data_IF_900004236361
#
_entry.id   IF_900004236361
#
_cell.length_a   1.000
_cell.length_b   1.000
_cell.length_c   1.000
_cell.angle_alpha   90.00
_cell.angle_beta   90.00
_cell.angle_gamma   90.00
#
_symmetry.space_group_name_H-M   'P 1'
#
loop_
_entity.id
_entity.type
_entity.pdbx_description
1 polymer ?
#
# COMPACT_ATOMS: atom_id res chain seq x y z
N UNK A 1 -11.54 -9.80 -34.64
CA UNK A 1 -10.55 -9.50 -33.73
C UNK A 1 -9.88 -8.56 -33.60
N UNK A 2 -9.75 -7.46 -32.94
CA UNK A 2 -9.27 -6.03 -32.48
C UNK A 2 -7.67 -6.41 -32.30
N UNK A 3 -6.96 -6.08 -33.20
CA UNK A 3 -5.39 -6.10 -33.03
C UNK A 3 -5.41 -5.05 -31.76
N UNK A 4 -4.70 -5.88 -30.51
CA UNK A 4 -4.06 -5.47 -29.42
C UNK A 4 -2.98 -4.60 -29.85
N UNK A 5 -2.85 -3.69 -29.54
CA UNK A 5 -1.78 -2.96 -29.44
C UNK A 5 -1.11 -2.56 -28.15
N UNK A 6 0.25 -3.54 -28.34
CA UNK A 6 0.84 -4.66 -27.09
C UNK A 6 0.73 -2.86 -26.06
N UNK A 7 1.32 -2.74 -24.78
CA UNK A 7 1.30 -2.07 -23.87
C UNK A 7 3.52 -1.49 -23.94
N UNK A 8 3.56 0.01 -24.03
CA UNK A 8 4.79 0.49 -24.23
C UNK A 8 5.52 -0.16 -23.26
N UNK A 9 7.35 -0.25 -23.16
CA UNK A 9 7.87 -0.91 -21.88
C UNK A 9 7.88 0.38 -21.00
N UNK A 10 7.14 1.57 -20.67
CA UNK A 10 7.07 2.22 -20.12
C UNK A 10 6.01 1.62 -18.69
N UNK A 11 4.78 1.25 -19.49
CA UNK A 11 3.96 0.60 -18.68
C UNK A 11 4.23 -0.56 -18.21
N UNK A 12 5.31 -1.29 -18.59
CA UNK A 12 5.82 -2.72 -18.09
C UNK A 12 6.21 -2.04 -17.23
N UNK A 13 7.31 -1.45 -17.15
CA UNK A 13 7.98 -1.22 -16.05
C UNK A 13 7.32 -0.59 -14.64
N UNK A 14 6.02 -0.05 -14.95
CA UNK A 14 5.43 1.26 -14.55
C UNK A 14 4.55 -0.37 -13.44
N UNK A 15 4.40 -1.18 -14.56
CA UNK A 15 3.83 -2.36 -13.85
C UNK A 15 4.73 -3.34 -12.98
N UNK A 16 5.37 -3.32 -13.27
CA UNK A 16 6.67 -4.44 -12.06
C UNK A 16 7.17 -3.72 -10.88
N UNK A 17 6.90 -2.21 -11.52
CA UNK A 17 7.09 -1.44 -10.20
C UNK A 17 6.12 -1.47 -8.76
N UNK A 18 4.70 -1.46 -9.84
CA UNK A 18 3.69 -1.68 -8.86
C UNK A 18 3.79 -2.99 -8.25
N UNK A 19 3.74 -3.48 -8.51
CA UNK A 19 3.71 -5.32 -8.33
C UNK A 19 5.12 -5.09 -6.79
N UNK A 20 6.64 -4.71 -7.47
CA UNK A 20 7.53 -4.38 -6.29
C UNK A 20 6.87 -4.21 -5.19
N UNK A 21 6.38 -2.85 -5.18
CA UNK A 21 5.64 -1.82 -4.21
C UNK A 21 4.43 -2.95 -3.38
N UNK A 22 3.34 -3.76 -4.00
CA UNK A 22 2.63 -4.53 -3.17
C UNK A 22 3.37 -5.64 -2.43
N UNK A 23 4.65 -6.28 -3.06
CA UNK A 23 5.25 -7.21 -2.22
C UNK A 23 6.07 -6.48 -1.15
N UNK A 24 6.17 -5.18 -0.78
CA UNK A 24 7.32 -4.50 0.07
C UNK A 24 5.50 -4.17 0.84
N UNK A 25 4.80 -3.96 0.71
CA UNK A 25 3.40 -3.58 1.62
C UNK A 25 2.94 -5.62 2.15
N UNK A 26 3.36 -6.68 1.72
CA UNK A 26 2.74 -7.85 2.44
C UNK A 26 3.77 -8.37 3.19
N UNK A 27 5.10 -7.45 2.88
CA UNK A 27 6.31 -8.38 3.70
C UNK A 27 6.14 -7.33 5.05
N UNK A 28 6.01 -5.91 5.23
CA UNK A 28 5.31 -5.00 6.21
C UNK A 28 4.12 -5.64 7.27
N UNK A 29 3.04 -6.07 6.39
CA UNK A 29 2.14 -6.54 6.67
C UNK A 29 2.31 -8.13 7.95
N UNK A 30 3.47 -8.90 7.01
CA UNK A 30 4.34 -10.27 7.31
C UNK A 30 4.83 -9.92 8.96
N UNK A 31 5.75 -9.27 8.84
CA UNK A 31 6.41 -8.60 9.98
C UNK A 31 6.02 -8.15 11.20
N UNK A 32 4.79 -7.46 10.90
CA UNK A 32 3.59 -7.02 11.86
C UNK A 32 2.77 -7.98 12.76
N UNK A 33 2.42 -9.01 11.99
CA UNK A 33 2.23 -10.08 11.80
C UNK A 33 2.82 -10.85 13.37
N UNK A 34 3.97 -11.16 12.66
CA UNK A 34 4.84 -11.66 13.94
C UNK A 34 5.26 -11.15 14.70
N UNK A 35 5.41 -9.91 14.69
CA UNK A 35 5.70 -8.74 16.19
C UNK A 35 4.64 -9.07 16.79
N UNK A 36 3.48 -9.07 16.25
CA UNK A 36 1.87 -8.81 17.12
C UNK A 36 2.09 -9.18 19.12
N UNK A 37 2.55 -10.34 19.20
CA UNK A 37 2.80 -11.09 20.61
C UNK A 37 3.62 -10.37 21.34
N UNK A 38 4.52 -9.66 20.79
CA UNK A 38 5.88 -9.06 21.72
C UNK A 38 5.30 -7.52 22.42
N UNK A 39 4.25 -6.99 21.09
CA UNK A 39 3.53 -5.76 21.51
C UNK A 39 2.31 -6.25 21.99
N UNK A 40 2.31 -6.68 22.73
CA UNK A 40 0.82 -7.40 23.18
C UNK A 40 1.30 -7.50 25.06
N UNK A 41 2.28 -8.22 25.47
CA UNK A 41 2.87 -8.40 26.44
C UNK A 41 3.48 -6.91 27.32
N UNK A 42 4.16 -6.09 26.28
CA UNK A 42 4.79 -4.43 26.61
C UNK A 42 3.37 -3.90 26.88
N UNK A 43 2.35 -4.24 26.49
CA UNK A 43 1.05 -2.76 26.69
C UNK A 43 0.80 -3.07 27.71
N UNK A 44 0.73 -5.05 28.11
CA UNK A 44 -0.20 -5.19 29.82
C UNK A 44 0.97 -4.86 30.57
N UNK A 45 1.74 -4.96 30.48
CA UNK A 45 3.52 -4.36 31.96
C UNK A 45 3.05 -2.91 31.85
N UNK A 46 3.03 -2.14 30.68
CA UNK A 46 2.90 -0.84 31.16
C UNK A 46 1.65 -0.14 31.75
N UNK A 47 0.60 -0.38 31.46
CA UNK A 47 -0.83 -0.56 31.70
C UNK A 47 -0.68 -0.73 33.27
N UNK A 48 -0.30 -1.72 33.62
CA UNK A 48 -0.25 -1.79 35.37
C UNK A 48 0.70 -1.40 36.07
N UNK A 49 1.40 -0.28 35.18
CA UNK A 49 2.09 0.06 35.98
C UNK A 49 2.01 2.14 35.82
N UNK A 50 0.67 2.01 35.04
CA UNK A 50 0.27 3.98 35.03
C UNK A 50 -0.87 4.15 35.72
N UNK A 51 -1.88 3.41 35.67
CA UNK A 51 -3.18 3.50 36.40
C UNK A 51 -3.76 2.16 36.56
N UNK A 52 -3.46 1.68 37.57
CA UNK A 52 -4.48 0.68 38.35
C UNK A 52 -6.04 0.83 38.16
N UNK A 53 -6.76 1.90 37.94
CA UNK A 53 -7.89 1.88 38.58
C UNK A 53 -8.79 2.40 37.45
N UNK A 54 -8.32 2.73 36.19
CA UNK A 54 -8.73 2.44 34.39
C UNK A 54 -9.04 0.84 34.26
N UNK A 55 -10.17 0.84 33.16
CA UNK A 55 -10.06 -0.67 33.07
C UNK A 55 -9.42 -0.97 31.92
N UNK A 56 -8.74 -1.55 32.39
CA UNK A 56 -7.29 -2.13 31.48
C UNK A 56 -7.84 -3.02 30.00
N UNK A 57 -8.91 -3.89 29.83
CA UNK A 57 -10.08 -3.86 28.96
C UNK A 57 -9.79 -3.12 27.81
N UNK A 58 -10.39 -2.11 28.05
CA UNK A 58 -11.06 -1.37 27.41
C UNK A 58 -9.81 -0.42 26.65
N UNK A 59 -8.96 -0.43 27.24
CA UNK A 59 -7.23 0.12 26.39
C UNK A 59 -6.93 -1.16 25.20
N UNK A 60 -6.88 -2.21 26.05
CA UNK A 60 -6.03 -3.53 25.23
C UNK A 60 -7.27 -3.37 23.93
N UNK A 61 -8.66 -3.12 24.09
CA UNK A 61 -9.52 -3.46 22.94
C UNK A 61 -9.29 -2.44 22.37
N UNK A 62 -9.35 -1.34 22.88
CA UNK A 62 -8.90 -0.57 21.41
C UNK A 62 -7.47 -0.77 20.32
N UNK A 63 -6.41 -0.97 21.39
CA UNK A 63 -5.31 -1.05 20.65
C UNK A 63 -5.69 -1.94 19.77
N UNK A 64 -6.33 -3.24 20.46
CA UNK A 64 -6.52 -4.25 19.47
C UNK A 64 -7.02 -3.80 18.06
N UNK A 65 -8.34 -2.94 18.41
CA UNK A 65 -9.28 -2.45 17.27
C UNK A 65 -8.27 -1.35 15.82
N UNK A 66 -7.58 -0.53 16.59
CA UNK A 66 -6.89 0.12 15.78
C UNK A 66 -5.19 -0.83 15.26
N UNK A 67 -4.58 -1.34 15.74
CA UNK A 67 -3.84 -2.34 14.99
C UNK A 67 -4.61 -2.81 14.08
N UNK A 68 -5.86 -3.99 14.19
CA UNK A 68 -6.38 -4.56 12.95
C UNK A 68 -6.85 -3.49 11.91
N UNK A 69 -7.15 -2.50 12.14
CA UNK A 69 -7.57 -1.68 11.48
C UNK A 69 -6.83 -1.13 10.64
N UNK A 70 -5.16 -0.52 11.00
CA UNK A 70 -4.18 -0.21 10.21
C UNK A 70 -3.54 -1.34 9.86
N UNK A 71 -3.98 -2.65 9.74
CA UNK A 71 -3.49 -3.50 9.42
C UNK A 71 -4.00 -3.80 7.89
N UNK A 72 -5.62 -4.17 8.33
CA UNK A 72 -6.58 -3.96 7.24
C UNK A 72 -6.36 -2.71 6.12
N UNK A 73 -6.13 -1.60 6.75
CA UNK A 73 -6.34 -0.41 5.97
C UNK A 73 -5.06 -0.35 4.72
N UNK A 74 -3.69 -1.11 5.04
CA UNK A 74 -2.65 -1.09 4.16
C UNK A 74 -2.78 -2.44 3.08
N UNK A 75 -3.63 -3.47 3.58
CA UNK A 75 -4.06 -4.60 2.90
C UNK A 75 -5.08 -4.03 1.93
N UNK A 76 -6.15 -3.18 2.33
CA UNK A 76 -7.19 -2.73 0.90
C UNK A 76 -6.29 -1.68 0.45
N UNK A 77 -5.42 -0.89 0.74
CA UNK A 77 -4.39 0.16 -0.13
C UNK A 77 -4.08 -0.88 -1.68
N UNK A 78 -3.07 -1.92 -1.23
CA UNK A 78 -2.46 -2.79 -2.25
C UNK A 78 -3.76 -3.52 -3.08
N UNK A 79 -4.90 -3.54 -2.30
CA UNK A 79 -6.46 -4.54 -3.38
C UNK A 79 -6.72 -3.43 -3.99
N UNK A 80 -6.66 -1.77 -4.26
CA UNK A 80 -7.63 -1.13 -4.79
C UNK A 80 -6.79 -0.65 -5.56
N UNK A 81 -5.06 -0.38 -5.41
CA UNK A 81 -4.32 -0.52 -6.02
C UNK A 81 -4.24 -1.10 -7.38
N UNK A 82 -3.95 -2.51 -6.88
CA UNK A 82 -4.05 -3.64 -8.00
C UNK A 82 -5.18 -3.52 -9.05
N UNK A 83 -6.10 -3.28 -8.32
CA UNK A 83 -7.50 -2.95 -9.37
C UNK A 83 -7.67 -2.30 -10.46
N UNK A 84 -6.68 -1.01 -9.88
CA UNK A 84 -7.00 0.00 -10.70
C UNK A 84 -5.56 -0.07 -11.47
N UNK A 85 -4.85 -0.67 -11.16
CA UNK A 85 -3.30 -1.25 -12.40
C UNK A 85 -4.00 -2.28 -13.40
N UNK A 86 -4.87 -3.39 -13.12
CA UNK A 86 -5.27 -4.15 -13.97
C UNK A 86 -6.55 -3.04 -15.09
N UNK A 87 -6.79 -1.90 -14.23
CA UNK A 87 -7.71 -1.39 -14.81
C UNK A 87 -7.26 -0.36 -15.92
N UNK A 88 -6.10 0.32 -15.87
CA UNK A 88 -4.80 0.89 -16.57
C UNK A 88 -4.53 -0.15 -17.25
N UNK A 89 -4.23 -1.72 -16.90
CA UNK A 89 -3.52 -2.15 -18.45
C UNK A 89 -4.63 -2.80 -19.00
N UNK A 90 -6.43 -2.45 -18.80
CA UNK A 90 -7.32 -2.36 -20.16
C UNK A 90 -7.55 -0.91 -20.68
N UNK A 91 -6.16 -0.26 -20.94
CA UNK A 91 -6.06 1.35 -21.61
C UNK A 91 -7.26 2.22 -21.19
N UNK A 92 -7.87 2.43 -19.78
CA UNK A 92 -8.51 3.18 -19.51
C UNK A 92 -7.99 4.03 -18.70
N UNK A 93 -7.29 5.21 -19.47
CA UNK A 93 -7.12 6.51 -19.05
C UNK A 93 -6.81 7.19 -17.90
N UNK A 94 -8.16 7.21 -17.42
CA UNK A 94 -8.69 8.04 -16.15
C UNK A 94 -8.35 6.67 -14.77
N UNK A 95 -7.62 5.54 -14.98
CA UNK A 95 -7.74 4.53 -14.12
C UNK A 95 -5.81 5.92 -13.36
N UNK A 96 -5.08 6.04 -13.98
CA UNK A 96 -3.93 7.13 -13.75
C UNK A 96 -4.45 8.24 -12.50
N UNK A 97 -5.54 9.05 -13.03
CA UNK A 97 -5.82 10.11 -12.12
C UNK A 97 -6.93 9.21 -10.69
N UNK A 98 -7.44 8.32 -10.76
CA UNK A 98 -7.73 7.08 -9.76
C UNK A 98 -5.99 7.12 -9.06
N UNK A 99 -5.23 6.08 -9.43
CA UNK A 99 -4.19 5.96 -8.82
C UNK A 99 -3.09 6.70 -8.25
N UNK A 100 -3.35 8.44 -8.70
CA UNK A 100 -2.95 9.51 -7.73
C UNK A 100 -3.40 9.85 -6.82
N UNK A 101 -4.83 9.17 -6.78
CA UNK A 101 -5.85 9.71 -5.28
C UNK A 101 -5.52 8.77 -4.42
N UNK A 102 -5.22 7.81 -4.90
CA UNK A 102 -4.96 6.55 -4.29
C UNK A 102 -3.65 6.45 -3.48
N UNK A 103 -3.10 6.82 -4.23
CA UNK A 103 -1.32 7.45 -3.84
C UNK A 103 -1.09 8.08 -2.47
N UNK A 104 -2.10 9.38 -2.88
CA UNK A 104 -2.31 10.41 -1.03
C UNK A 104 -2.57 9.68 -0.17
N UNK A 105 -4.26 8.73 -0.44
CA UNK A 105 -4.28 8.03 0.91
C UNK A 105 -3.60 6.52 1.33
N UNK A 106 -2.57 6.61 0.40
CA UNK A 106 -1.36 5.18 0.49
C UNK A 106 -0.45 5.88 1.36
N UNK A 107 -0.20 7.08 1.14
CA UNK A 107 0.67 8.04 2.08
C UNK A 107 0.31 8.10 3.57
N UNK A 108 -0.90 8.37 3.61
CA UNK A 108 -1.73 8.22 4.87
C UNK A 108 -1.93 7.31 6.10
N UNK A 109 -2.34 6.31 4.74
CA UNK A 109 -2.09 4.80 5.25
C UNK A 109 -0.71 4.37 6.12
N UNK A 110 0.60 4.78 5.07
CA UNK A 110 1.92 4.48 5.27
C UNK A 110 1.86 4.70 7.19
N UNK A 111 1.81 6.73 7.36
CA UNK A 111 1.88 7.08 8.30
C UNK A 111 1.27 6.40 9.63
N UNK A 112 -0.27 6.37 9.42
CA UNK A 112 -1.09 5.25 10.54
C UNK A 112 -0.57 3.87 10.68
N UNK A 113 0.05 2.93 9.54
CA UNK A 113 0.61 1.82 9.71
C UNK A 113 1.94 1.93 10.66
N UNK A 114 2.61 3.04 10.31
CA UNK A 114 4.09 3.07 10.95
C UNK A 114 3.94 3.27 12.58
N UNK A 115 2.89 4.07 13.15
CA UNK A 115 2.62 4.72 14.07
C UNK A 115 2.03 3.59 15.03
N UNK A 116 1.36 2.74 14.52
CA UNK A 116 0.58 1.63 15.23
C UNK A 116 1.23 0.13 15.05
N UNK A 117 1.62 0.05 13.82
CA UNK A 117 2.47 -1.57 13.19
C UNK A 117 3.42 -1.29 13.98
N UNK A 118 4.20 -0.29 13.26
CA UNK A 118 6.04 -0.53 13.88
C UNK A 118 5.92 -0.09 14.98
N UNK A 119 6.91 -1.23 15.98
CA UNK A 119 7.81 -1.37 17.60
C UNK A 119 8.57 0.06 17.25
N UNK A 120 8.43 1.12 18.51
CA UNK A 120 9.54 2.37 18.58
C UNK A 120 10.69 1.87 18.00
N UNK A 121 11.44 3.09 17.90
CA UNK A 121 13.48 2.94 17.54
C UNK A 121 13.18 1.90 16.39
N UNK A 122 14.56 1.07 16.41
CA UNK A 122 15.06 0.02 15.67
C UNK A 122 14.49 -1.02 15.25
N UNK A 123 13.56 -1.37 16.45
CA UNK A 123 13.09 -3.15 16.68
C UNK A 123 11.75 -2.40 15.71
N UNK A 124 11.11 -1.63 15.12
CA UNK A 124 10.27 -1.13 13.99
C UNK A 124 10.67 -1.45 12.77
N UNK A 125 12.00 -1.74 12.72
CA UNK A 125 12.76 -1.48 10.95
C UNK A 125 12.43 -2.28 10.06
N UNK A 126 11.89 -3.48 10.61
CA UNK A 126 10.91 -4.50 9.66
C UNK A 126 9.76 -4.39 9.08
N UNK A 127 8.78 -3.52 9.80
CA UNK A 127 7.54 -2.64 9.29
C UNK A 127 8.29 -1.61 8.72
N UNK A 128 8.64 -0.47 9.20
CA UNK A 128 9.07 0.57 8.56
C UNK A 128 9.60 0.86 7.23
N UNK A 129 10.36 0.31 7.04
CA UNK A 129 11.68 0.24 5.59
C UNK A 129 10.24 -0.68 4.72
N UNK A 130 9.68 -1.99 4.55
CA UNK A 130 9.07 -2.13 3.79
C UNK A 130 7.58 -1.35 3.26
N UNK A 131 7.21 -0.45 4.41
CA UNK A 131 6.13 0.44 4.48
C UNK A 131 6.66 2.02 3.24
N UNK A 132 7.86 2.28 3.69
CA UNK A 132 8.87 3.31 2.69
C UNK A 132 8.83 2.88 1.28
N UNK A 133 9.72 1.98 1.24
CA UNK A 133 9.78 0.98 -0.01
C UNK A 133 8.55 0.67 -1.48
N UNK A 134 7.35 0.61 -0.02
CA UNK A 134 6.03 0.56 -1.31
C UNK A 134 6.01 1.65 -1.50
N UNK A 135 5.90 2.70 -0.58
CA UNK A 135 5.47 4.26 -1.03
C UNK A 135 6.31 4.64 -2.06
N UNK A 136 7.55 4.37 -1.83
CA UNK A 136 8.59 5.08 -3.03
C UNK A 136 8.60 4.13 -4.46
N UNK A 137 8.46 2.98 -4.55
CA UNK A 137 7.92 2.20 -5.53
C UNK A 137 6.82 2.31 -6.06
N UNK A 138 5.42 2.82 -5.39
CA UNK A 138 4.69 3.32 -5.82
C UNK A 138 4.28 4.66 -6.79
N UNK A 139 5.05 4.97 -5.96
CA UNK A 139 5.21 6.49 -7.00
C UNK A 139 6.20 6.69 -7.78
N UNK A 140 6.90 6.09 -7.61
CA UNK A 140 8.34 5.89 -9.12
C UNK A 140 6.83 4.97 -9.81
N UNK A 141 5.99 3.72 -9.37
CA UNK A 141 5.60 3.49 -10.75
C UNK A 141 4.81 4.24 -11.53
N UNK A 142 3.83 5.38 -10.27
CA UNK A 142 2.91 6.38 -11.25
C UNK A 142 3.88 7.35 -11.89
N UNK A 143 4.80 7.88 -11.25
CA UNK A 143 5.57 8.75 -12.49
C UNK A 143 5.91 8.27 -14.01
N UNK A 144 6.30 6.72 -13.94
CA UNK A 144 6.39 6.07 -15.06
C UNK A 144 5.58 5.78 -15.90
N UNK A 145 4.33 5.72 -15.35
CA UNK A 145 2.90 5.83 -16.24
C UNK A 145 2.81 6.91 -16.89
N UNK A 146 2.76 7.79 -16.71
CA UNK A 146 2.41 9.60 -17.33
C UNK A 146 3.66 9.83 -18.59
N UNK A 147 4.91 8.81 -18.69
CA UNK A 147 5.80 8.96 -20.17
C UNK A 147 5.09 8.70 -21.03
N UNK A 148 5.60 10.05 -22.36
CA UNK A 148 4.65 10.21 -23.89
C UNK A 148 4.37 9.24 -24.34
N UNK A 149 5.20 8.10 -24.16
CA UNK A 149 4.54 6.82 -24.61
C UNK A 149 3.47 6.25 -24.50
N UNK A 150 3.63 6.42 -23.25
CA UNK A 150 2.03 5.59 -21.94
C UNK A 150 0.93 6.54 -22.86
N UNK A 151 1.09 7.90 -22.68
CA UNK A 151 -0.03 8.70 -23.37
C UNK A 151 -0.37 8.47 -24.63
N UNK A 152 0.40 8.16 -25.58
CA UNK A 152 0.15 7.70 -27.14
C UNK A 152 -0.76 6.73 -27.03
N UNK A 153 -0.05 5.48 -26.41
CA UNK A 153 -0.90 4.05 -26.31
C UNK A 153 -2.21 4.63 -25.69
N UNK A 154 -2.63 5.50 -24.89
CA UNK A 154 -4.00 5.02 -24.21
C UNK A 154 -4.59 6.00 -25.19
N UNK A 155 -4.47 6.66 -26.15
CA UNK A 155 -4.88 7.62 -27.04
C UNK A 155 -5.01 6.64 -28.45
N UNK A 156 -4.09 5.92 -28.64
CA UNK A 156 -4.29 5.55 -29.52
C UNK A 156 -5.89 4.54 -30.29
N UNK A 157 -6.42 5.08 -31.50
CA UNK A 157 -7.56 4.43 -31.61
C UNK A 157 -7.35 3.16 -32.05
N UNK A 158 -7.95 1.88 -31.57
CA UNK A 158 -8.12 0.55 -32.06
C UNK A 158 -8.65 0.92 -34.12
N UNK A 159 -7.48 0.53 -34.76
CA UNK A 159 -8.08 0.69 -36.23
C UNK A 159 -9.34 0.04 -36.91
N UNK A 160 -10.33 1.60 -37.35
CA UNK A 160 -11.20 0.70 -37.72
C UNK A 160 -11.17 0.38 -39.08
N UNK A 161 -11.49 -1.17 -39.51
CA UNK A 161 -11.17 -1.68 -40.91
C UNK A 161 -11.48 -0.29 -41.79
N UNK A 162 -10.77 -0.39 -42.70
CA UNK A 162 -10.84 0.63 -44.06
C UNK A 162 -11.50 -0.45 -44.60
#
# INVERSE_FOLDING_TARGET
MRRRIPPPRSILTSRTLWLLSFVAGLVAVGFAWVDRTAGQQRLTELVTELDPTRDPASLESLGRLIFWGSLAAVLLVIVVEALLLRTMMGRRAWARIALLVVLVVHAAVMVLADAYLAAPGTAGAGVRWPLVAQLLLAAAAWIVSLAPSATRWFRAEPASRA
#
